data_IF_708412170915
#
_entry.id   IF_708412170915
#
_cell.length_a   1.000
_cell.length_b   1.000
_cell.length_c   1.000
_cell.angle_alpha   90.00
_cell.angle_beta   90.00
_cell.angle_gamma   90.00
#
_symmetry.space_group_name_H-M   'P 1'
#
loop_
_entity.id
_entity.type
_entity.pdbx_description
1 polymer ?
#
# COMPACT_ATOMS: atom_id res chain seq x y z
N UNK A 1 1.33 -16.50 7.77
CA UNK A 1 0.33 -15.53 7.09
C UNK A 1 -1.22 -15.54 8.26
N UNK A 2 -2.28 -17.00 8.18
CA UNK A 2 -3.01 -16.86 9.30
C UNK A 2 -2.95 -16.86 10.40
N UNK A 3 -1.18 -17.15 10.76
CA UNK A 3 -1.08 -16.49 12.26
C UNK A 3 -1.08 -15.39 12.49
N UNK A 4 -0.97 -14.26 11.71
CA UNK A 4 -0.95 -12.92 11.87
C UNK A 4 -2.43 -12.07 11.39
N UNK A 5 -3.05 -13.06 10.77
CA UNK A 5 -4.86 -12.92 10.67
C UNK A 5 -5.70 -13.07 11.94
N UNK A 6 -5.59 -14.33 12.32
CA UNK A 6 -5.72 -14.81 13.90
C UNK A 6 -5.24 -13.50 15.03
N UNK A 7 -4.17 -13.69 15.17
CA UNK A 7 -3.75 -12.24 15.88
C UNK A 7 -2.59 -11.54 15.51
N UNK A 8 -2.98 -10.47 14.93
CA UNK A 8 -2.50 -9.25 14.16
C UNK A 8 -1.32 -8.28 15.03
N UNK A 9 -1.58 -7.95 16.25
CA UNK A 9 -0.92 -7.51 17.39
C UNK A 9 0.36 -8.28 17.83
N UNK A 10 0.58 -10.08 18.06
CA UNK A 10 1.32 -10.85 17.94
C UNK A 10 2.67 -10.85 17.29
N UNK A 11 3.76 -11.28 18.00
CA UNK A 11 5.02 -10.86 16.70
C UNK A 11 5.24 -12.24 15.86
N UNK A 12 4.92 -11.80 14.90
CA UNK A 12 4.89 -12.41 13.73
C UNK A 12 6.04 -11.87 12.66
N UNK A 13 6.56 -12.96 11.87
CA UNK A 13 7.42 -12.59 10.62
C UNK A 13 6.52 -11.11 9.96
N UNK A 14 4.96 -10.96 9.79
CA UNK A 14 4.48 -10.01 9.34
C UNK A 14 4.22 -8.59 9.84
N UNK A 15 4.40 -8.37 11.30
CA UNK A 15 4.36 -7.48 12.16
C UNK A 15 5.15 -6.62 12.01
N UNK A 16 6.49 -7.18 11.86
CA UNK A 16 8.05 -6.10 11.33
C UNK A 16 7.70 -5.41 9.91
N UNK A 17 6.93 -6.04 9.23
CA UNK A 17 6.48 -5.57 7.86
C UNK A 17 5.65 -4.19 7.86
N UNK A 18 4.62 -4.50 9.16
CA UNK A 18 3.37 -4.28 9.20
C UNK A 18 2.66 -3.68 10.51
N UNK A 19 3.48 -2.47 11.24
CA UNK A 19 3.00 -2.35 12.56
C UNK A 19 1.90 -1.62 12.67
N UNK A 20 0.88 -2.60 12.93
CA UNK A 20 -0.15 -2.11 13.36
C UNK A 20 -0.49 -1.53 14.58
N UNK A 21 -0.91 -0.68 14.51
CA UNK A 21 -1.44 0.57 16.19
C UNK A 21 -2.80 -0.20 16.66
N UNK A 22 -2.96 -0.04 18.00
CA UNK A 22 -4.23 -0.06 18.59
C UNK A 22 -5.79 0.23 18.09
N UNK A 23 -6.66 0.18 18.12
CA UNK A 23 -8.03 0.74 17.70
C UNK A 23 -8.54 2.19 18.07
N UNK A 24 -7.67 1.97 19.26
CA UNK A 24 -7.65 3.40 20.00
C UNK A 24 -6.98 4.29 19.83
N UNK A 25 -5.69 3.98 19.93
CA UNK A 25 -4.42 4.79 18.98
C UNK A 25 -5.08 5.32 17.29
N UNK A 26 -5.50 4.48 16.62
CA UNK A 26 -6.05 4.86 15.69
C UNK A 26 -7.20 5.88 15.13
N UNK A 27 -8.04 6.14 15.91
CA UNK A 27 -9.30 6.83 16.22
C UNK A 27 -8.78 8.19 17.19
N UNK A 28 -7.75 7.55 17.51
CA UNK A 28 -7.17 9.04 18.23
C UNK A 28 -6.64 9.67 16.64
N UNK A 29 -5.78 9.52 16.15
CA UNK A 29 -5.46 9.93 14.98
C UNK A 29 -6.07 10.21 14.22
N UNK A 30 -7.45 9.58 13.67
CA UNK A 30 -8.75 10.09 13.11
C UNK A 30 -9.04 11.23 13.59
N UNK A 31 -9.50 11.43 15.22
CA UNK A 31 -9.70 12.79 15.92
C UNK A 31 -8.39 13.72 15.31
N UNK A 32 -7.01 13.73 15.80
CA UNK A 32 -6.55 14.49 15.71
C UNK A 32 -6.61 15.20 14.06
N UNK A 33 -7.04 14.25 12.85
CA UNK A 33 -6.74 14.17 11.58
C UNK A 33 -7.86 15.43 11.18
N UNK A 34 -9.27 14.78 11.97
CA UNK A 34 -9.93 16.10 11.96
C UNK A 34 -10.01 17.25 12.43
N UNK A 35 -9.68 17.16 13.52
CA UNK A 35 -9.30 18.74 14.37
C UNK A 35 -8.16 19.49 12.95
N UNK A 36 -7.13 19.30 12.40
CA UNK A 36 -6.30 19.68 11.77
C UNK A 36 -7.03 20.10 10.35
N UNK A 37 -7.92 19.37 9.76
CA UNK A 37 -8.91 19.68 8.93
C UNK A 37 -9.67 20.87 9.58
N UNK A 38 -10.08 20.93 10.15
CA UNK A 38 -11.30 21.71 10.71
C UNK A 38 -10.91 22.70 11.06
N UNK A 39 -9.26 23.38 11.56
CA UNK A 39 -8.05 24.18 11.68
C UNK A 39 -8.06 25.08 10.55
N UNK A 40 -7.06 24.26 9.68
CA UNK A 40 -7.44 24.68 8.43
C UNK A 40 -8.48 25.59 7.77
N UNK A 41 -9.71 24.94 7.57
CA UNK A 41 -10.64 25.65 7.17
C UNK A 41 -11.14 26.71 7.85
N UNK A 42 -10.81 26.87 9.14
CA UNK A 42 -11.36 27.86 9.98
C UNK A 42 -10.37 29.50 9.74
N UNK A 43 -9.33 28.42 9.56
CA UNK A 43 -7.67 29.69 9.40
C UNK A 43 -8.07 30.34 7.65
N UNK A 44 -8.44 29.90 7.02
CA UNK A 44 -8.83 30.29 5.41
C UNK A 44 -9.80 31.13 5.47
N UNK A 45 -11.05 30.65 5.83
CA UNK A 45 -11.95 31.58 6.43
C UNK A 45 -12.08 32.90 7.47
N UNK A 46 -11.03 32.92 8.16
CA UNK A 46 -10.55 33.56 8.67
C UNK A 46 -9.75 34.78 7.87
N UNK A 47 -9.12 34.28 7.13
CA UNK A 47 -8.42 35.51 5.80
C UNK A 47 -9.70 35.52 4.82
N UNK A 48 -10.49 35.00 4.82
CA UNK A 48 -11.13 35.36 3.91
C UNK A 48 -12.48 36.57 4.55
N UNK A 49 -12.81 36.48 5.90
CA UNK A 49 -13.40 37.25 6.52
C UNK A 49 -13.27 38.71 6.70
N UNK A 50 -11.11 38.53 6.93
CA UNK A 50 -10.82 39.84 7.02
C UNK A 50 -10.41 40.49 5.34
N UNK A 51 -10.42 39.50 4.61
CA UNK A 51 -10.88 39.96 3.15
C UNK A 51 -11.43 40.86 2.68
N UNK A 52 -12.80 40.34 3.54
CA UNK A 52 -14.09 40.62 2.77
C UNK A 52 -14.94 42.37 3.84
N UNK A 53 -13.65 42.81 4.54
CA UNK A 53 -14.43 43.61 5.76
C UNK A 53 -13.84 45.27 5.46
N UNK A 54 -14.48 45.82 4.92
CA UNK A 54 -14.12 47.36 4.46
C UNK A 54 -13.44 48.27 5.20
N UNK A 55 -11.93 47.85 6.01
CA UNK A 55 -12.07 48.99 7.06
C UNK A 55 -11.96 50.28 6.87
N UNK A 56 -12.47 51.03 8.37
CA UNK A 56 -12.79 52.00 8.21
C UNK A 56 -11.11 53.41 8.07
N UNK A 57 -10.90 54.37 7.54
CA UNK A 57 -9.63 55.25 7.45
C UNK A 57 -8.91 54.88 8.47
N UNK A 58 -8.82 55.05 9.92
CA UNK A 58 -8.50 54.83 11.10
C UNK A 58 -7.60 53.53 11.31
N UNK A 59 -8.14 52.53 10.41
CA UNK A 59 -6.89 51.22 10.95
C UNK A 59 -5.62 51.39 10.23
N UNK A 60 -4.78 50.58 10.67
CA UNK A 60 -3.45 50.78 10.48
C UNK A 60 -3.12 50.49 8.64
N UNK A 61 -2.10 51.08 7.98
CA UNK A 61 -1.84 51.42 6.83
C UNK A 61 -1.85 49.64 6.36
N UNK A 62 -1.21 48.97 7.04
CA UNK A 62 -1.30 47.36 6.66
C UNK A 62 -2.68 46.67 6.05
N UNK A 63 -3.52 47.29 7.07
CA UNK A 63 -4.85 46.67 6.70
C UNK A 63 -5.39 47.63 5.68
N UNK A 64 -5.46 48.70 5.32
CA UNK A 64 -6.27 49.62 4.31
C UNK A 64 -5.51 49.52 2.86
N UNK A 65 -6.24 48.62 2.37
CA UNK A 65 -6.45 48.30 1.04
C UNK A 65 -7.59 48.12 0.48
N UNK A 66 -7.44 49.02 -1.09
CA UNK A 66 -8.82 49.33 -2.07
C UNK A 66 -9.35 47.99 -2.35
N UNK A 67 -10.27 47.56 -1.14
CA UNK A 67 -11.28 46.22 -1.42
C UNK A 67 -12.37 46.65 -2.79
N UNK A 68 -12.10 46.62 -3.84
CA UNK A 68 -12.81 47.05 -4.95
C UNK A 68 -13.61 46.16 -5.53
N UNK A 69 -12.78 44.58 -4.96
CA UNK A 69 -13.57 43.62 -5.84
C UNK A 69 -14.65 42.92 -4.94
N UNK A 70 -15.58 41.77 -5.66
CA UNK A 70 -16.34 41.44 -5.49
C UNK A 70 -15.81 40.43 -4.03
N UNK A 71 -16.84 40.24 -2.54
CA UNK A 71 -16.82 39.34 -1.98
C UNK A 71 -16.54 38.04 -2.16
N UNK A 72 -15.38 37.56 -1.41
CA UNK A 72 -14.44 36.01 -1.89
C UNK A 72 -15.75 35.38 -0.74
N UNK A 73 -16.05 34.39 -1.95
CA UNK A 73 -17.03 33.11 -1.05
C UNK A 73 -16.05 32.55 -0.04
N UNK A 74 -17.12 32.05 1.08
CA UNK A 74 -16.53 31.21 2.20
C UNK A 74 -16.19 30.00 1.98
N UNK A 75 -15.42 28.98 2.58
CA UNK A 75 -14.90 27.70 2.00
C UNK A 75 -15.87 26.90 2.95
N UNK A 76 -16.26 26.01 2.71
CA UNK A 76 -17.23 25.39 3.98
C UNK A 76 -16.22 24.26 4.22
N UNK A 77 -16.91 24.69 5.99
CA UNK A 77 -16.18 23.05 6.45
C UNK A 77 -17.40 22.29 6.45
N UNK A 78 -16.26 20.67 6.06
CA UNK A 78 -17.37 19.73 6.39
C UNK A 78 -17.32 19.17 7.47
N UNK A 79 -16.59 19.50 8.49
CA UNK A 79 -16.56 19.27 9.89
C UNK A 79 -17.86 20.70 10.84
N UNK A 80 -17.91 20.23 12.37
CA UNK A 80 -19.05 21.23 13.12
C UNK A 80 -17.83 21.49 14.01
N UNK A 81 -18.42 22.40 14.60
CA UNK A 81 -17.05 22.20 16.18
C UNK A 81 -16.46 21.49 16.95
N UNK A 82 -17.60 20.43 17.11
CA UNK A 82 -17.21 19.43 18.33
C UNK A 82 -16.70 18.06 16.45
N UNK A 83 -16.28 18.17 15.80
CA UNK A 83 -15.80 17.32 14.33
C UNK A 83 -16.49 16.41 14.20
N UNK A 84 -18.13 16.86 14.09
CA UNK A 84 -18.74 15.81 13.45
C UNK A 84 -19.05 16.46 12.10
N UNK A 85 -19.24 15.45 11.34
CA UNK A 85 -19.35 15.55 9.77
C UNK A 85 -21.10 16.65 9.47
N UNK A 86 -20.65 17.16 8.87
CA UNK A 86 -21.83 18.15 8.45
C UNK A 86 -21.88 18.17 6.77
N UNK A 87 -23.26 18.41 6.27
CA UNK A 87 -23.60 18.93 4.65
C UNK A 87 -22.99 20.81 4.70
N UNK A 88 -22.32 20.98 3.86
CA UNK A 88 -22.23 22.57 3.27
C UNK A 88 -23.50 23.19 3.46
N UNK A 89 -23.57 24.00 3.39
CA UNK A 89 -24.60 24.92 3.03
C UNK A 89 -24.69 25.68 1.46
N UNK A 90 -25.88 26.17 0.96
CA UNK A 90 -26.00 26.58 -0.31
C UNK A 90 -25.50 28.59 -0.13
N UNK A 91 -23.84 27.97 -1.19
CA UNK A 91 -23.63 29.19 -0.87
C UNK A 91 -22.05 28.91 -0.52
N UNK A 92 -21.85 27.91 0.10
CA UNK A 92 -20.38 27.52 1.08
C UNK A 92 -19.76 27.16 -0.66
N UNK A 93 -18.46 27.18 -0.60
CA UNK A 93 -17.32 26.55 -1.56
C UNK A 93 -16.69 25.10 -1.20
N UNK A 94 -17.24 24.41 -2.05
CA UNK A 94 -16.53 23.10 -2.13
C UNK A 94 -14.84 22.99 -2.16
N UNK A 95 -14.62 22.26 -1.68
CA UNK A 95 -12.60 22.12 -1.63
C UNK A 95 -12.58 21.43 -3.26
N UNK A 96 -12.98 20.62 -3.92
CA UNK A 96 -12.50 20.43 -5.66
C UNK A 96 -12.61 22.29 -6.06
N UNK A 97 -13.05 22.83 -5.82
CA UNK A 97 -13.86 23.93 -7.04
C UNK A 97 -12.85 25.66 -6.40
N UNK A 98 -12.84 25.37 -5.42
CA UNK A 98 -12.10 26.14 -4.39
C UNK A 98 -11.01 27.22 -5.04
N UNK A 99 -9.92 26.62 -5.22
CA UNK A 99 -8.64 27.20 -5.65
C UNK A 99 -9.53 27.66 -7.24
N UNK A 100 -10.22 27.34 -7.76
CA UNK A 100 -10.52 27.63 -9.08
C UNK A 100 -11.30 29.11 -9.07
N UNK A 101 -12.57 29.15 -8.03
CA UNK A 101 -13.08 30.08 -7.69
C UNK A 101 -12.49 31.52 -7.38
N UNK A 102 -11.61 31.17 -6.16
CA UNK A 102 -10.84 32.52 -5.68
C UNK A 102 -10.20 32.93 -6.35
N UNK A 103 -9.59 32.32 -7.44
CA UNK A 103 -8.58 32.80 -8.72
C UNK A 103 -8.97 34.43 -9.51
N UNK A 104 -10.69 33.97 -9.58
CA UNK A 104 -11.25 35.37 -9.91
C UNK A 104 -11.59 36.45 -8.74
N UNK A 105 -10.94 36.59 -7.46
CA UNK A 105 -10.70 37.20 -6.52
C UNK A 105 -9.56 37.81 -6.36
N UNK A 106 -8.02 37.01 -7.16
CA UNK A 106 -7.25 38.02 -6.93
C UNK A 106 -6.59 39.21 -7.52
N UNK A 107 -5.98 40.07 -6.92
CA UNK A 107 -5.81 41.35 -7.68
C UNK A 107 -4.14 41.62 -7.51
N UNK A 108 -3.82 42.34 -8.43
CA UNK A 108 -2.19 42.41 -8.55
C UNK A 108 -1.78 43.49 -7.52
N UNK A 109 -0.20 43.39 -7.48
CA UNK A 109 -0.02 44.17 -5.62
C UNK A 109 1.13 45.29 -6.45
N UNK A 110 0.99 46.33 -5.59
CA UNK A 110 2.07 47.02 -5.59
C UNK A 110 3.05 46.41 -4.90
N UNK A 111 4.29 47.35 -5.37
CA UNK A 111 5.62 46.84 -4.45
C UNK A 111 5.43 46.76 -3.64
N UNK A 112 4.35 47.35 -2.00
CA UNK A 112 3.99 47.56 -0.99
C UNK A 112 3.60 46.35 -0.79
N UNK A 113 2.77 45.50 -1.60
CA UNK A 113 2.08 44.54 -1.28
C UNK A 113 0.46 44.52 -1.24
N UNK A 114 0.34 45.63 -1.61
CA UNK A 114 -1.33 46.26 -1.59
C UNK A 114 -1.72 46.06 -3.08
N UNK A 115 -3.29 45.18 -3.37
CA UNK A 115 -3.68 45.42 -4.06
C UNK A 115 -3.79 46.82 -4.97
N UNK A 116 -3.57 47.03 -6.35
CA UNK A 116 -3.82 47.87 -7.62
C UNK A 116 -4.60 47.52 -8.48
N UNK A 117 -5.48 46.88 -8.38
CA UNK A 117 -6.95 46.74 -9.15
C UNK A 117 -7.73 45.96 -8.37
N UNK A 118 -8.83 45.97 -9.08
CA UNK A 118 -9.97 45.01 -8.76
C UNK A 118 -10.12 43.45 -8.03
N UNK A 119 -9.79 43.06 -6.94
CA UNK A 119 -9.66 42.30 -6.55
C UNK A 119 -9.73 42.31 -4.39
N UNK A 120 -9.71 41.12 -3.94
CA UNK A 120 -9.87 41.15 -2.44
C UNK A 120 -8.35 40.56 -1.85
N UNK A 121 -8.36 39.39 -3.04
CA UNK A 121 -6.81 38.60 -2.42
C UNK A 121 -5.66 39.18 -2.90
N UNK A 122 -5.00 38.71 -2.13
CA UNK A 122 -3.68 38.97 -2.56
C UNK A 122 -3.28 38.02 -3.16
N UNK A 123 -2.19 38.09 -4.28
CA UNK A 123 -1.09 36.34 -4.52
C UNK A 123 -0.39 35.72 -3.73
N UNK A 124 -0.94 36.13 -2.64
CA UNK A 124 0.28 35.63 -1.06
C UNK A 124 -1.21 34.60 -0.52
N UNK A 125 -1.89 35.75 -0.31
CA UNK A 125 -3.07 35.20 0.07
C UNK A 125 -3.57 33.84 -0.54
N UNK A 126 -3.80 34.36 -2.03
CA UNK A 126 -4.41 33.17 -2.94
C UNK A 126 -3.61 31.53 -2.47
N UNK A 127 -2.34 31.67 -2.59
CA UNK A 127 -1.42 30.78 -2.25
C UNK A 127 -1.36 30.06 -1.47
N UNK A 128 -1.11 30.28 0.25
CA UNK A 128 -1.65 30.40 1.22
C UNK A 128 -2.91 29.34 1.66
N UNK A 129 -4.26 29.81 1.00
CA UNK A 129 -5.40 29.64 1.10
C UNK A 129 -5.71 28.43 0.36
N UNK A 130 -4.55 28.49 -1.18
CA UNK A 130 -5.15 27.01 -1.68
C UNK A 130 -4.00 25.63 -1.34
N UNK A 131 -3.36 26.19 -1.06
CA UNK A 131 -2.36 25.15 0.09
C UNK A 131 -2.88 24.43 1.09
N UNK A 132 -3.78 25.24 1.87
CA UNK A 132 -4.51 25.02 2.85
C UNK A 132 -5.94 24.03 2.65
N UNK A 133 -6.26 24.84 1.51
CA UNK A 133 -7.57 23.65 1.11
C UNK A 133 -7.10 22.41 0.10
N UNK A 134 -6.02 22.33 -0.35
CA UNK A 134 -5.31 20.99 -0.93
C UNK A 134 -4.66 19.86 0.07
N UNK A 135 -4.68 20.68 1.26
CA UNK A 135 -4.19 19.80 2.22
C UNK A 135 -5.29 19.72 2.96
N UNK A 136 -6.38 20.26 3.32
CA UNK A 136 -7.60 19.80 4.35
C UNK A 136 -8.55 18.87 3.00
N UNK A 137 -8.47 18.88 1.49
CA UNK A 137 -8.98 17.82 0.96
C UNK A 137 -8.28 16.36 0.76
N UNK A 138 -6.99 16.59 1.16
CA UNK A 138 -6.57 15.22 1.09
C UNK A 138 -6.66 14.72 2.18
N UNK A 139 -6.73 15.67 3.42
CA UNK A 139 -7.06 14.98 5.00
C UNK A 139 -8.48 14.21 4.75
N UNK A 140 -9.38 14.73 4.41
CA UNK A 140 -10.80 14.86 3.93
C UNK A 140 -10.96 13.10 3.15
N UNK A 141 -10.36 13.33 2.31
CA UNK A 141 -10.56 12.13 1.13
C UNK A 141 -9.47 10.30 2.08
N UNK A 142 -8.55 11.01 2.42
CA UNK A 142 -7.40 10.15 2.55
C UNK A 142 -7.59 9.50 4.05
N UNK A 143 -7.98 10.08 5.52
CA UNK A 143 -8.16 9.82 6.63
C UNK A 143 -8.54 8.41 6.84
N UNK A 144 -9.99 8.31 6.17
CA UNK A 144 -10.57 7.06 6.65
C UNK A 144 -9.82 5.73 5.76
N UNK A 145 -9.43 6.10 5.21
CA UNK A 145 -7.99 4.57 4.55
C UNK A 145 -6.76 4.54 5.27
N UNK A 146 -6.72 5.68 5.68
CA UNK A 146 -5.22 5.64 6.31
C UNK A 146 -5.69 5.17 7.54
N UNK A 147 -6.73 5.37 8.26
CA UNK A 147 -6.94 4.83 9.99
C UNK A 147 -7.10 3.48 9.27
N UNK A 148 -7.76 3.24 8.46
CA UNK A 148 -8.25 1.88 8.37
C UNK A 148 -6.67 0.58 7.71
N UNK A 149 -5.79 1.35 7.53
CA UNK A 149 -4.09 0.79 7.14
C UNK A 149 -3.75 1.16 9.21
N UNK A 150 -3.58 1.76 9.72
CA UNK A 150 -2.95 1.93 11.32
C UNK A 150 -3.53 0.93 12.15
N UNK A 151 -5.06 0.61 11.82
CA UNK A 151 -5.65 -0.57 13.07
C UNK A 151 -4.92 -1.89 12.39
N UNK A 152 -4.59 -1.86 11.25
CA UNK A 152 -4.39 -3.12 10.37
C UNK A 152 -5.98 -3.73 9.40
N UNK A 153 -7.01 -3.50 9.91
CA UNK A 153 -8.59 -3.38 9.50
C UNK A 153 -8.76 -4.32 7.88
N UNK A 154 -7.36 -2.71 6.79
CA UNK A 154 -7.78 -2.87 6.00
C UNK A 154 -6.58 -4.39 5.14
N UNK A 155 -5.40 -4.30 6.19
CA UNK A 155 -4.47 -5.48 5.52
C UNK A 155 -5.12 -6.80 5.75
N UNK A 156 -5.80 -6.87 7.16
CA UNK A 156 -6.50 -8.06 7.84
C UNK A 156 -7.17 -8.68 6.91
N UNK A 157 -8.51 -7.87 6.28
CA UNK A 157 -9.21 -8.21 5.41
C UNK A 157 -8.94 -8.55 3.78
N UNK A 158 -7.71 -7.70 3.27
CA UNK A 158 -7.14 -8.26 2.26
C UNK A 158 -6.38 -9.49 2.29
N UNK A 159 -5.24 -10.02 3.44
CA UNK A 159 -5.11 -11.37 3.21
C UNK A 159 -6.04 -12.46 3.80
N UNK A 160 -7.27 -12.02 4.67
CA UNK A 160 -8.33 -12.84 4.67
C UNK A 160 -8.84 -13.42 3.13
N UNK A 161 -9.18 -12.25 2.34
CA UNK A 161 -9.60 -12.69 0.88
C UNK A 161 -8.74 -13.58 0.44
N UNK A 162 -7.18 -13.16 0.22
CA UNK A 162 -6.77 -13.84 -0.39
C UNK A 162 -6.37 -15.37 0.30
N UNK A 163 -6.36 -15.45 1.30
CA UNK A 163 -6.32 -16.80 1.92
C UNK A 163 -7.24 -17.45 1.03
N UNK A 164 -8.07 -17.11 1.41
CA UNK A 164 -9.73 -18.00 1.17
C UNK A 164 -9.82 -18.02 -0.69
N UNK A 165 -9.00 -17.24 -1.45
CA UNK A 165 -9.70 -17.32 -2.80
C UNK A 165 -8.49 -17.78 -3.55
N UNK A 166 -6.66 -17.79 -3.22
CA UNK A 166 -6.22 -18.61 -3.25
C UNK A 166 -5.15 -19.34 -2.84
N UNK A 167 -4.77 -19.11 -1.49
CA UNK A 167 -3.87 -20.44 -1.00
C UNK A 167 -4.59 -21.93 -1.27
N UNK A 168 -6.08 -22.11 -1.37
CA UNK A 168 -6.64 -23.46 -1.15
C UNK A 168 -6.18 -24.03 -3.14
N UNK A 169 -6.45 -23.47 -3.67
CA UNK A 169 -5.93 -23.50 -5.24
C UNK A 169 -4.20 -23.93 -5.27
N UNK A 170 -3.26 -23.06 -4.54
CA UNK A 170 -1.92 -22.85 -4.53
C UNK A 170 -1.59 -24.40 -3.70
N UNK A 171 -2.28 -25.18 -2.69
CA UNK A 171 -1.40 -26.08 -1.74
C UNK A 171 -2.22 -27.07 -2.50
N UNK A 172 -3.39 -27.29 -3.66
CA UNK A 172 -3.19 -28.16 -4.26
C UNK A 172 -2.39 -28.42 -5.01
N UNK A 173 -1.67 -27.19 -6.02
CA UNK A 173 -0.93 -27.20 -7.14
C UNK A 173 0.60 -27.58 -6.98
N UNK A 174 0.77 -27.65 -5.48
CA UNK A 174 2.12 -27.85 -4.38
C UNK A 174 2.24 -29.60 -4.22
N UNK A 175 1.00 -29.73 -3.48
CA UNK A 175 0.79 -31.31 -3.78
C UNK A 175 1.06 -31.95 -4.97
N UNK A 176 0.50 -31.77 -5.79
CA UNK A 176 0.41 -32.64 -7.49
C UNK A 176 2.31 -32.21 -7.61
N UNK A 177 2.83 -31.44 -7.45
CA UNK A 177 3.90 -30.85 -7.79
C UNK A 177 5.25 -31.97 -7.01
N UNK A 178 4.81 -31.72 -5.62
CA UNK A 178 5.35 -32.81 -4.77
C UNK A 178 4.78 -34.44 -5.08
N UNK A 179 4.14 -34.77 -5.24
CA UNK A 179 4.06 -35.66 -6.25
C UNK A 179 4.63 -36.50 -7.36
N UNK A 180 4.48 -35.44 -7.93
CA UNK A 180 5.48 -35.82 -9.06
C UNK A 180 7.08 -35.68 -8.71
N UNK A 181 7.55 -35.25 -8.08
CA UNK A 181 9.11 -34.95 -7.75
C UNK A 181 9.34 -36.35 -7.06
N UNK A 182 8.49 -36.97 -6.21
CA UNK A 182 8.34 -38.23 -5.59
C UNK A 182 8.45 -39.19 -6.83
N UNK A 183 7.44 -38.99 -7.55
CA UNK A 183 7.41 -40.02 -8.53
C UNK A 183 8.64 -40.19 -9.19
N UNK A 184 9.32 -39.02 -9.86
CA UNK A 184 10.27 -39.27 -10.40
C UNK A 184 11.77 -39.81 -9.57
N UNK A 185 12.08 -39.02 -8.38
CA UNK A 185 13.11 -39.46 -7.20
C UNK A 185 13.03 -41.16 -7.31
N UNK A 186 11.62 -41.75 -7.31
CA UNK A 186 12.08 -43.50 -7.31
C UNK A 186 12.28 -43.38 -8.24
N UNK A 187 11.83 -43.31 -9.33
CA UNK A 187 12.12 -43.86 -10.42
C UNK A 187 13.81 -43.93 -11.16
N UNK A 188 14.54 -42.75 -10.77
CA UNK A 188 15.87 -42.76 -10.67
C UNK A 188 16.34 -43.45 -9.78
N UNK A 189 16.10 -43.98 -8.58
CA UNK A 189 16.70 -44.94 -7.60
C UNK A 189 16.42 -46.31 -8.22
N UNK A 190 15.42 -46.13 -8.82
CA UNK A 190 15.18 -47.95 -9.18
C UNK A 190 16.18 -48.49 -10.39
N UNK A 191 15.89 -47.06 -11.41
CA UNK A 191 16.62 -47.23 -12.85
C UNK A 191 18.58 -47.82 -12.07
N UNK A 192 18.80 -47.14 -11.37
CA UNK A 192 20.19 -47.02 -10.79
C UNK A 192 20.23 -47.99 -10.10
N UNK A 193 19.59 -49.33 -9.45
CA UNK A 193 19.56 -50.34 -8.18
C UNK A 193 19.43 -51.29 -9.82
N UNK A 194 18.57 -51.24 -10.46
CA UNK A 194 18.40 -51.85 -12.05
C UNK A 194 20.20 -52.11 -12.48
N UNK A 195 20.21 -50.71 -12.87
CA UNK A 195 21.92 -50.55 -13.47
C UNK A 195 22.94 -51.28 -12.97
N UNK A 196 22.81 -51.24 -11.35
CA UNK A 196 24.26 -52.01 -10.38
C UNK A 196 23.65 -53.93 -10.60
N UNK A 197 22.87 -53.99 -10.83
CA UNK A 197 22.59 -55.13 -10.85
C UNK A 197 22.73 -55.81 -12.21
N UNK A 198 22.73 -54.94 -13.48
CA UNK A 198 22.82 -55.19 -14.45
C UNK A 198 24.75 -55.30 -15.02
N UNK A 199 25.14 -54.61 -14.03
CA UNK A 199 26.66 -53.82 -14.16
C UNK A 199 26.99 -55.64 -13.35
N UNK A 200 26.63 -55.68 -12.41
CA UNK A 200 27.37 -57.14 -11.47
C UNK A 200 27.18 -58.30 -12.41
N UNK A 201 25.91 -58.65 -12.99
CA UNK A 201 25.42 -59.41 -13.49
C UNK A 201 26.76 -59.76 -14.86
N UNK A 202 26.53 -58.89 -15.81
CA UNK A 202 27.25 -58.79 -16.58
C UNK A 202 28.58 -58.87 -16.30
N UNK A 203 29.61 -58.16 -15.40
CA UNK A 203 31.00 -58.96 -14.60
C UNK A 203 31.21 -60.13 -14.31
N UNK A 204 30.00 -60.69 -13.85
CA UNK A 204 29.61 -62.46 -13.39
C UNK A 204 30.31 -62.93 -14.23
N UNK A 205 28.98 -62.89 -15.55
CA UNK A 205 29.50 -63.75 -17.00
C UNK A 205 30.83 -63.30 -17.83
N UNK A 206 31.04 -62.10 -17.60
CA UNK A 206 33.12 -62.26 -18.00
C UNK A 206 33.50 -62.61 -17.27
N UNK A 207 33.52 -62.84 -15.50
CA UNK A 207 35.20 -63.88 -14.78
C UNK A 207 34.44 -65.00 -14.84
N UNK A 208 33.08 -65.59 -15.37
CA UNK A 208 33.07 -66.77 -15.30
C UNK A 208 33.64 -67.74 -16.98
N UNK A 209 33.58 -66.63 -17.83
CA UNK A 209 34.23 -67.50 -19.15
C UNK A 209 34.81 -67.25 -19.13
N UNK A 210 36.20 -66.01 -18.30
CA UNK A 210 37.39 -65.94 -18.26
C UNK A 210 37.77 -67.25 -17.18
N UNK A 211 37.55 -68.04 -16.57
CA UNK A 211 37.69 -69.03 -15.75
C UNK A 211 37.40 -70.14 -16.52
N UNK A 212 36.55 -70.65 -17.21
CA UNK A 212 36.25 -71.47 -18.40
C UNK A 212 37.37 -71.53 -19.13
N UNK A 213 37.63 -70.60 -19.83
CA UNK A 213 39.06 -70.21 -20.48
C UNK A 213 40.24 -70.36 -19.99
N UNK A 214 40.32 -70.29 -18.97
CA UNK A 214 41.48 -70.59 -18.05
C UNK A 214 41.38 -72.15 -17.12
N UNK A 215 40.50 -73.27 -17.89
CA UNK A 215 40.50 -74.56 -17.16
C UNK A 215 41.35 -75.18 -18.02
N UNK A 216 42.31 -75.77 -17.15
CA UNK A 216 43.09 -77.04 -18.14
C UNK A 216 42.09 -78.11 -18.39
N UNK A 217 42.03 -78.51 -19.86
CA UNK A 217 41.73 -79.40 -20.30
C UNK A 217 41.59 -80.73 -20.22
N UNK A 218 40.61 -81.23 -19.78
CA UNK A 218 40.63 -82.93 -18.82
C UNK A 218 41.24 -83.84 -19.94
N UNK A 219 42.41 -84.33 -19.72
CA UNK A 219 42.97 -85.37 -19.95
C UNK A 219 42.13 -86.34 -20.70
N UNK A 220 42.44 -86.47 -22.50
CA UNK A 220 41.91 -87.56 -22.98
C UNK A 220 42.89 -88.61 -23.22
N UNK A 221 41.54 -89.95 -22.60
CA UNK A 221 42.06 -91.00 -22.51
C UNK A 221 41.52 -91.62 -23.89
N UNK A 222 41.99 -91.90 -24.89
CA UNK A 222 41.44 -93.22 -25.81
C UNK A 222 42.62 -93.79 -25.72
N UNK A 223 42.03 -95.07 -25.96
CA UNK A 223 42.46 -96.44 -25.57
C UNK A 223 41.90 -96.93 -27.19
N UNK A 224 42.79 -97.37 -27.81
CA UNK A 224 42.93 -98.60 -28.60
C UNK A 224 43.91 -98.72 -30.04
N UNK A 225 44.52 -100.31 -29.58
CA UNK A 225 44.90 -101.11 -30.61
C UNK A 225 45.68 -100.73 -31.88
N UNK A 226 47.04 -101.35 -31.66
CA UNK A 226 47.37 -102.84 -32.55
C UNK A 226 48.92 -102.77 -32.39
#
# INVERSE_FOLDING_TARGET
MNEWVENPMAHTALDDILPCVDNATAQETMSQSKEVEFRLVEMVNYIINVSNINPPPSFPRSLNYNQSGPLVPTLCNPLTANKTDRTCQAGELQFDNATRVWRNYVCQVSTNGTCTTTGRLTPKMYQEMSVAVNVSDGLSQYTPFLTGLLDCSFVRETLIEIHKDHCPDLNRFSEWVYIGLAMVSVAVMLSLVLWVLYACEKKHRRYTKLMIESAPGSVTIYRQWK
#
